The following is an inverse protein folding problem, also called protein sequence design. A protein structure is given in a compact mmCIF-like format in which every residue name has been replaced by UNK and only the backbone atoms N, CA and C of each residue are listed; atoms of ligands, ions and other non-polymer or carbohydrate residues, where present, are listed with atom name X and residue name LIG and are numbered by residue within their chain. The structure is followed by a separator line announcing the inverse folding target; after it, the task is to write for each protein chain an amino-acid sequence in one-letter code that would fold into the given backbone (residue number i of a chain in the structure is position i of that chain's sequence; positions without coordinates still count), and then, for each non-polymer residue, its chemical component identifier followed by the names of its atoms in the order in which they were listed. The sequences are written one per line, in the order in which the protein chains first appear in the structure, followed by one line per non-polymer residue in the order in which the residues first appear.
data_IF_235814660701
#
_entry.id   IF_235814660701
#
_cell.length_a   1.000
_cell.length_b   1.000
_cell.length_c   1.000
_cell.angle_alpha   90.00
_cell.angle_beta   90.00
_cell.angle_gamma   90.00
#
_symmetry.space_group_name_H-M   'P 1'
#
loop_
_entity.id
_entity.type
_entity.pdbx_description
1 polymer ?
#
# COMPACT_ATOMS: atom_id res chain seq x y z
N UNK A 1 -1.24 21.06 -4.77
CA UNK A 1 -0.78 20.35 -3.81
C UNK A 1 -1.13 19.19 -3.99
N UNK A 2 -1.06 17.86 -4.59
CA UNK A 2 -1.57 16.99 -4.01
C UNK A 2 -1.25 16.03 -3.10
N UNK A 3 -2.46 16.12 -2.01
CA UNK A 3 -2.58 15.78 -0.92
C UNK A 3 -1.91 14.36 -0.47
N UNK A 4 -0.69 14.41 0.40
CA UNK A 4 -0.11 13.68 0.84
C UNK A 4 -1.25 12.57 0.83
N UNK A 5 -1.06 11.56 0.54
CA UNK A 5 -1.23 9.88 0.84
C UNK A 5 -1.21 9.61 2.33
N UNK A 6 -2.40 9.60 3.23
CA UNK A 6 -1.90 9.52 4.50
C UNK A 6 -2.42 8.01 5.24
N UNK A 7 -2.14 7.18 6.21
CA UNK A 7 -2.90 5.71 6.26
C UNK A 7 -4.43 6.24 6.90
N UNK A 8 -4.82 6.93 7.40
CA UNK A 8 -6.23 7.47 7.45
C UNK A 8 -6.69 7.12 6.37
N UNK A 9 -6.29 8.18 5.10
CA UNK A 9 -7.21 7.96 3.88
C UNK A 9 -7.30 6.95 3.29
N UNK A 10 -6.04 5.80 3.33
CA UNK A 10 -6.33 4.50 2.58
C UNK A 10 -7.22 3.84 3.50
N UNK A 11 -7.22 3.85 4.70
CA UNK A 11 -7.76 2.93 5.51
C UNK A 11 -9.29 3.20 5.41
N UNK A 12 -9.78 5.04 5.17
CA UNK A 12 -11.07 4.85 5.09
C UNK A 12 -11.92 4.55 3.91
N UNK A 13 -10.72 4.65 2.91
CA UNK A 13 -11.04 4.39 1.25
C UNK A 13 -11.47 2.62 0.99
N UNK A 14 -10.23 1.89 2.02
CA UNK A 14 -10.34 0.25 2.14
C UNK A 14 -11.83 -0.06 3.40
N UNK A 15 -12.45 0.74 4.09
CA UNK A 15 -13.28 -0.01 4.84
C UNK A 15 -14.82 1.09 4.07
N UNK A 16 -14.29 2.24 3.08
CA UNK A 16 -15.70 2.34 2.09
C UNK A 16 -15.63 1.36 1.37
N UNK A 17 -15.20 0.48 0.78
CA UNK A 17 -14.85 -0.59 -0.19
C UNK A 17 -15.80 -2.08 0.31
N UNK A 18 -15.74 -1.60 1.65
CA UNK A 18 -15.78 -2.98 1.94
C UNK A 18 -17.48 -2.41 2.63
N UNK A 19 -17.78 -1.35 3.01
CA UNK A 19 -19.00 -0.87 2.78
C UNK A 19 -19.92 -1.11 1.93
N UNK A 20 -19.46 -0.67 0.57
CA UNK A 20 -20.12 -0.87 -0.72
C UNK A 20 -20.54 -2.40 -1.20
N UNK A 21 -19.35 -2.47 -0.69
CA UNK A 21 -19.40 -4.47 -0.60
C UNK A 21 -21.05 -5.04 -0.31
N UNK A 22 -20.70 -4.56 0.92
CA UNK A 22 -22.30 -4.93 2.37
C UNK A 22 -23.41 -4.40 1.36
N UNK A 23 -23.84 -3.36 1.29
CA UNK A 23 -24.32 -2.38 0.78
C UNK A 23 -24.92 -2.73 -0.78
N UNK A 24 -24.22 -3.43 -1.79
CA UNK A 24 -24.67 -3.70 -2.69
C UNK A 24 -25.07 -4.96 -2.29
N UNK A 25 -24.57 -5.97 -1.64
CA UNK A 25 -25.15 -7.40 -1.21
C UNK A 25 -26.50 -6.91 -0.96
N UNK A 26 -26.93 -6.08 -0.10
CA UNK A 26 -28.24 -5.66 0.26
C UNK A 26 -29.27 -5.57 -0.25
N UNK A 27 -28.55 -4.28 -1.83
CA UNK A 27 -29.33 -3.76 -2.54
C UNK A 27 -30.05 -5.02 -3.41
N UNK A 28 -29.20 -5.99 -3.61
CA UNK A 28 -29.01 -6.79 -4.91
C UNK A 28 -28.56 -6.23 -6.20
N UNK A 29 -27.54 -5.41 -5.69
CA UNK A 29 -26.24 -4.97 -6.92
C UNK A 29 -25.44 -6.08 -7.46
N UNK A 30 -24.73 -5.73 -8.52
CA UNK A 30 -23.89 -6.68 -8.38
C UNK A 30 -22.80 -6.09 -8.39
N UNK A 31 -21.66 -7.19 -7.19
CA UNK A 31 -20.57 -7.23 -6.70
C UNK A 31 -19.42 -8.10 -7.48
N UNK A 32 -19.76 -7.31 -9.40
CA UNK A 32 -18.67 -8.37 -9.91
C UNK A 32 -17.28 -7.09 -9.71
N UNK A 33 -16.19 -7.67 -10.01
CA UNK A 33 -15.08 -6.84 -9.42
C UNK A 33 -14.84 -5.94 -11.11
N UNK A 34 -15.75 -6.13 -11.99
CA UNK A 34 -15.67 -5.07 -13.46
C UNK A 34 -16.69 -3.78 -12.61
N UNK A 35 -18.03 -4.22 -12.03
CA UNK A 35 -18.74 -2.86 -11.94
C UNK A 35 -18.11 -2.72 -10.59
N UNK A 36 -17.70 -3.47 -9.21
CA UNK A 36 -16.94 -2.51 -8.00
C UNK A 36 -15.68 -1.45 -8.59
N UNK A 37 -14.94 -2.20 -9.60
CA UNK A 37 -13.74 -1.48 -9.75
C UNK A 37 -14.55 -0.15 -11.00
N UNK A 38 -15.00 -0.59 -11.43
CA UNK A 38 -15.55 1.23 -12.22
C UNK A 38 -16.40 2.46 -11.21
N UNK A 39 -17.22 1.87 -10.35
CA UNK A 39 -17.88 2.61 -9.29
C UNK A 39 -17.02 3.18 -8.09
N UNK A 40 -15.78 2.18 -7.82
CA UNK A 40 -14.98 2.39 -6.59
C UNK A 40 -13.73 3.34 -6.70
N UNK A 41 -13.17 3.25 -8.10
CA UNK A 41 -11.62 3.86 -9.09
C UNK A 41 -11.93 5.23 -8.95
N UNK A 42 -13.01 5.96 -9.11
CA UNK A 42 -12.89 7.48 -9.16
C UNK A 42 -13.10 8.05 -7.85
N UNK A 43 -13.17 7.15 -6.86
CA UNK A 43 -13.62 6.96 -5.20
C UNK A 43 -12.51 7.10 -4.60
N UNK A 44 -11.81 6.42 -4.82
CA UNK A 44 -10.10 5.76 -4.19
C UNK A 44 -9.11 6.89 -4.82
N UNK A 45 -8.40 7.12 -3.99
CA UNK A 45 -6.55 7.82 -4.17
C UNK A 45 -5.96 7.03 -5.14
N UNK A 46 -5.74 5.41 -4.57
CA UNK A 46 -4.94 4.67 -5.37
C UNK A 46 -5.86 3.62 -6.08
N UNK A 47 -4.74 2.54 -7.09
CA UNK A 47 -5.80 1.71 -7.99
C UNK A 47 -6.20 0.82 -6.91
N UNK A 48 -7.71 0.57 -7.67
CA UNK A 48 -8.77 -0.50 -7.08
C UNK A 48 -7.48 -2.06 -7.10
N UNK A 49 -7.24 -1.90 -7.68
CA UNK A 49 -6.45 -3.42 -7.69
C UNK A 49 -5.58 -3.82 -6.28
N UNK A 50 -4.37 -2.21 -5.94
CA UNK A 50 -4.13 -2.23 -4.63
C UNK A 50 -4.73 -2.46 -3.34
N UNK A 51 -5.33 -2.19 -3.35
CA UNK A 51 -7.21 -2.01 -2.17
C UNK A 51 -7.37 -3.58 -2.44
N UNK A 52 -7.99 -4.55 -3.33
CA UNK A 52 -8.09 -5.89 -3.80
C UNK A 52 -7.11 -6.69 -2.85
N UNK A 53 -6.00 -6.55 -3.53
CA UNK A 53 -4.80 -7.35 -3.32
C UNK A 53 -4.55 -7.12 -1.55
N UNK A 54 -4.99 -6.00 -1.32
CA UNK A 54 -4.67 -5.86 0.50
C UNK A 54 -6.02 -6.84 1.29
N UNK A 55 -7.47 -6.20 1.03
CA UNK A 55 -8.09 -6.96 1.19
C UNK A 55 -8.52 -8.56 1.03
N UNK A 56 -8.02 -9.30 -0.02
CA UNK A 56 -7.53 -10.48 -0.20
C UNK A 56 -6.64 -11.37 0.61
N UNK A 57 -5.08 -10.95 0.36
CA UNK A 57 -4.41 -10.89 1.45
C UNK A 57 -4.68 -10.89 3.07
N UNK A 58 -5.28 -10.29 3.17
CA UNK A 58 -6.01 -10.49 4.90
C UNK A 58 -6.86 -11.11 5.06
N UNK A 59 -7.67 -11.45 3.77
CA UNK A 59 -9.05 -12.38 4.16
C UNK A 59 -10.43 -11.84 4.25
N UNK A 60 -10.32 -10.00 4.17
CA UNK A 60 -11.58 -9.25 4.44
C UNK A 60 -12.19 -9.68 3.70
N UNK A 61 -11.90 -10.24 2.05
CA UNK A 61 -12.79 -10.27 1.41
C UNK A 61 -11.95 -11.79 0.26
N UNK A 62 -13.35 -12.87 -0.07
CA UNK A 62 -13.11 -13.44 -1.15
C UNK A 62 -13.93 -13.28 -2.61
N UNK A 63 -13.02 -13.53 -4.00
CA UNK A 63 -13.62 -13.79 -4.37
C UNK A 63 -14.02 -14.82 -5.26
N UNK A 64 -15.32 -15.07 -6.18
CA UNK A 64 -15.32 -16.45 -6.43
C UNK A 64 -14.93 -16.83 -7.97
N UNK A 65 -14.95 -17.93 -8.85
CA UNK A 65 -14.52 -18.11 -9.79
C UNK A 65 -15.22 -17.06 -10.51
N UNK A 66 -16.56 -16.21 -10.89
CA UNK A 66 -17.24 -15.29 -11.69
C UNK A 66 -16.32 -13.92 -11.62
N UNK A 67 -15.53 -14.15 -10.79
CA UNK A 67 -14.89 -12.44 -10.10
C UNK A 67 -15.97 -11.70 -9.64
N UNK A 68 -16.69 -12.54 -8.48
CA UNK A 68 -17.50 -11.54 -7.82
C UNK A 68 -17.22 -11.69 -6.39
N UNK A 69 -17.10 -10.73 -5.89
CA UNK A 69 -16.55 -10.47 -4.47
C UNK A 69 -17.71 -10.64 -3.68
N UNK A 70 -17.30 -10.88 -2.54
CA UNK A 70 -17.92 -11.73 -1.14
C UNK A 70 -17.14 -11.10 -0.28
N UNK A 71 -18.40 -10.60 0.46
CA UNK A 71 -17.87 -9.86 2.04
C UNK A 71 -17.64 -11.53 2.69
N UNK A 72 -16.53 -11.21 3.51
CA UNK A 72 -16.12 -12.13 4.94
C UNK A 72 -17.00 -11.69 6.29
N UNK A 73 -16.79 -13.18 7.03
CA UNK A 73 -16.97 -12.32 8.63
C UNK A 73 -16.20 -11.46 9.11
N UNK A 74 -14.76 -11.54 8.79
CA UNK A 74 -14.12 -10.19 9.29
C UNK A 74 -13.80 -9.28 8.87
N UNK A 75 -14.26 -8.75 7.22
CA UNK A 75 -14.40 -7.84 6.65
C UNK A 75 -15.92 -7.15 7.52
N UNK A 76 -16.65 -8.11 7.41
CA UNK A 76 -17.90 -7.51 8.03
C UNK A 76 -17.53 -6.65 9.74
N UNK A 77 -16.78 -7.74 10.55
CA UNK A 77 -16.37 -7.35 11.78
C UNK A 77 -15.64 -5.96 11.97
N UNK A 78 -15.04 -5.45 10.74
CA UNK A 78 -14.16 -4.53 10.55
C UNK A 78 -14.77 -3.20 9.91
N UNK A 79 -16.13 -2.94 9.40
CA UNK A 79 -17.50 -2.47 8.89
C UNK A 79 -17.99 -2.10 10.36
N UNK A 80 -17.89 -3.01 11.38
CA UNK A 80 -19.05 -3.14 12.32
C UNK A 80 -17.82 -2.04 13.65
N UNK A 81 -16.56 -2.26 13.41
CA UNK A 81 -15.81 -1.44 14.19
C UNK A 81 -14.94 -2.43 14.85
N UNK A 82 -15.42 -3.38 15.18
CA UNK A 82 -14.13 -4.45 16.17
C UNK A 82 -13.81 -4.96 15.36
N UNK A 83 -13.28 -5.07 14.36
CA UNK A 83 -11.72 -5.06 13.97
C UNK A 83 -11.02 -4.00 13.58
N UNK A 84 -11.00 -2.80 13.42
CA UNK A 84 -11.23 -1.15 13.11
C UNK A 84 -9.24 -1.47 13.04
N UNK A 85 -9.22 -1.19 14.36
CA UNK A 85 -7.77 -1.09 15.29
C UNK A 85 -6.86 -2.32 14.63
N UNK A 86 -7.11 -3.06 14.10
CA UNK A 86 -5.96 -4.18 13.43
C UNK A 86 -6.19 -3.65 12.15
N UNK A 87 -7.06 -3.85 11.33
CA UNK A 87 -7.18 -3.41 9.84
C UNK A 87 -6.59 -2.10 9.41
N UNK A 88 -6.32 -0.89 10.52
CA UNK A 88 -5.61 0.06 10.33
C UNK A 88 -4.58 -0.39 10.64
N UNK A 89 -3.89 -0.90 11.23
CA UNK A 89 -2.31 -1.52 11.63
C UNK A 89 -1.91 -2.02 10.31
N UNK A 90 -2.60 -2.84 9.78
CA UNK A 90 -2.35 -4.02 8.42
C UNK A 90 -1.97 -2.90 7.36
N UNK A 91 -2.82 -2.38 7.13
CA UNK A 91 -2.99 -0.76 6.05
C UNK A 91 -1.82 -0.38 6.34
N UNK A 92 -1.51 0.08 7.40
CA UNK A 92 0.04 1.02 7.38
C UNK A 92 0.84 0.12 7.02
N UNK A 93 0.80 -1.17 7.32
CA UNK A 93 1.81 -2.11 6.77
C UNK A 93 2.14 -2.35 5.64
N UNK A 94 1.06 -2.74 4.82
CA UNK A 94 0.97 -3.12 3.59
C UNK A 94 1.15 -1.47 2.50
N UNK A 95 0.62 -0.72 2.92
CA UNK A 95 0.43 0.38 2.08
C UNK A 95 1.80 1.20 2.71
N UNK A 96 2.76 1.10 3.38
CA UNK A 96 3.64 1.55 3.70
C UNK A 96 4.69 1.76 2.77
N UNK A 97 4.93 1.26 1.86
CA UNK A 97 5.25 1.21 0.42
C UNK A 97 4.88 2.47 -0.44
N UNK A 98 3.32 2.81 -0.32
CA UNK A 98 2.83 3.94 -0.88
C UNK A 98 2.91 5.40 -0.01
N UNK A 99 2.39 4.85 1.14
CA UNK A 99 2.32 5.90 1.78
C UNK A 99 3.98 6.90 2.07
N UNK A 100 3.84 8.17 1.75
CA UNK A 100 4.32 8.89 1.86
C UNK A 100 5.20 8.89 3.08
N UNK A 101 6.67 8.46 3.28
CA UNK A 101 7.33 9.25 4.59
C UNK A 101 7.33 9.97 4.38
N UNK A 102 6.84 10.49 5.77
CA UNK A 102 7.18 11.97 6.61
C UNK A 102 8.53 11.52 6.93
N UNK A 103 9.29 11.94 5.83
CA UNK A 103 10.80 11.99 6.42
C UNK A 103 11.45 10.55 7.30
N UNK A 104 11.45 9.23 6.56
CA UNK A 104 12.52 8.83 6.85
C UNK A 104 13.48 9.30 6.03
N UNK A 105 14.13 9.57 5.76
CA UNK A 105 15.99 9.87 5.70
C UNK A 105 16.46 8.42 5.56
N UNK A 106 15.98 7.26 4.87
CA UNK A 106 17.10 6.44 4.19
C UNK A 106 17.23 6.86 3.03
N UNK A 107 18.42 7.41 2.84
CA UNK A 107 19.48 7.26 2.15
C UNK A 107 19.63 5.40 1.89
N UNK A 108 19.05 5.87 0.20
CA UNK A 108 19.51 5.32 -0.72
C UNK A 108 19.63 6.25 -2.00
N UNK A 109 21.13 6.34 -2.66
CA UNK A 109 21.18 6.60 -3.96
C UNK A 109 21.90 7.53 -4.16
N UNK A 110 22.54 8.25 -3.07
CA UNK A 110 24.22 9.05 -3.71
C UNK A 110 25.12 8.02 -3.83
N UNK A 111 25.35 7.51 -4.55
CA UNK A 111 26.76 6.72 -4.90
C UNK A 111 27.86 7.49 -4.12
N UNK A 112 27.87 6.69 -2.76
CA UNK A 112 29.61 7.33 -2.50
C UNK A 112 30.51 6.63 -2.90
N UNK A 113 30.81 7.07 -3.95
CA UNK A 113 32.02 6.76 -4.87
C UNK A 113 33.01 6.62 -4.14
N UNK A 114 33.79 5.65 -3.75
CA UNK A 114 34.99 5.41 -2.56
C UNK A 114 36.10 6.88 -2.73
N UNK A 115 36.42 7.53 -2.43
CA UNK A 115 37.71 8.71 -2.52
C UNK A 115 38.57 7.92 -3.26
N UNK A 116 38.58 8.50 -4.71
CA UNK A 116 39.54 7.76 -5.57
C UNK A 116 40.91 7.52 -4.27
N UNK A 117 41.50 6.23 -4.93
CA UNK A 117 42.96 6.07 -4.01
C UNK A 117 44.12 7.11 -4.15
N UNK A 118 44.57 7.92 -3.00
CA UNK A 118 45.52 8.77 -3.16
C UNK A 118 46.58 8.30 -4.04
N UNK A 119 47.12 9.07 -5.19
CA UNK A 119 48.17 8.74 -6.57
C UNK A 119 49.24 7.97 -5.49
N UNK A 120 49.78 6.98 -5.65
CA UNK A 120 50.73 6.14 -5.14
C UNK A 120 52.01 7.27 -5.98
N UNK A 121 52.62 8.07 -5.34
CA UNK A 121 53.74 8.70 -6.03
C UNK A 121 55.16 8.23 -5.00
N UNK A 122 55.11 6.63 -5.73
CA UNK A 122 56.54 6.42 -6.05
C UNK A 122 57.47 6.77 -4.73
N UNK A 123 57.74 6.36 -3.71
CA UNK A 123 59.01 6.16 -2.91
C UNK A 123 60.11 6.57 -3.86
N UNK A 124 61.01 7.38 -4.54
CA UNK A 124 61.98 6.95 -5.58
C UNK A 124 62.80 7.52 -4.67
N UNK A 125 63.60 6.86 -3.46
CA UNK A 125 64.77 6.95 -3.35
C UNK A 125 66.21 6.06 -4.19
N UNK A 126 66.47 7.43 -4.52
CA UNK A 126 68.15 6.59 -4.10
C UNK A 126 69.25 7.33 -4.25
N UNK A 127 70.04 7.43 -3.16
CA UNK A 127 71.72 7.19 -2.60
C UNK A 127 72.31 8.91 -3.19
N UNK A 128 72.85 9.47 -2.38
CA UNK A 128 74.14 10.13 -2.29
C UNK A 128 75.21 9.53 -3.02
N UNK A 129 76.02 10.23 -3.56
CA UNK A 129 77.28 9.90 -2.99
C UNK A 129 77.75 11.46 -2.86
#
# INVERSE_FOLDING_TARGET
MPAALTRDTVSGEALFILKNLRENGRLGRSNKLADVKSALEPAVSLEFDTYFFFLRKFHYIAMDREAQLRLTPEGEKVIDGEGYDRFAGEVGDFFAEHLQPEEATHSDGEVVLPPPPPPEVLIEEPAMP
#
